data_IF_610919643356
#
_entry.id   IF_610919643356
#
_cell.length_a   1.000
_cell.length_b   1.000
_cell.length_c   1.000
_cell.angle_alpha   90.00
_cell.angle_beta   90.00
_cell.angle_gamma   90.00
#
_symmetry.space_group_name_H-M   'P 1'
#
loop_
_entity.id
_entity.type
_entity.pdbx_description
1 polymer ?
#
# COMPACT_ATOMS: atom_id res chain seq x y z
N UNK A 1 -14.41 11.90 -4.43
CA UNK A 1 -13.17 11.50 -4.63
C UNK A 1 -12.68 10.12 -4.99
N UNK A 2 -12.42 9.73 -6.04
CA UNK A 2 -12.70 8.11 -6.33
C UNK A 2 -10.69 8.05 -5.67
N UNK A 3 -10.48 6.47 -5.20
CA UNK A 3 -9.20 6.20 -4.77
C UNK A 3 -8.93 5.00 -5.49
N UNK A 4 -7.93 4.58 -5.46
CA UNK A 4 -7.82 3.12 -5.97
C UNK A 4 -7.00 2.53 -5.15
N UNK A 5 -6.92 0.75 -4.69
CA UNK A 5 -5.48 0.38 -4.04
C UNK A 5 -5.37 -0.89 -4.66
N UNK A 6 -4.58 -0.84 -5.62
CA UNK A 6 -3.91 -2.05 -6.09
C UNK A 6 -3.08 -2.62 -5.93
N UNK A 7 -3.18 -4.13 -5.74
CA UNK A 7 -2.15 -4.99 -5.02
C UNK A 7 -1.78 -6.33 -5.88
N UNK A 8 -0.66 -6.90 -5.49
CA UNK A 8 -0.11 -8.30 -6.07
C UNK A 8 0.23 -8.90 -4.43
N UNK A 9 -0.71 -9.95 -4.60
CA UNK A 9 -0.24 -10.69 -3.09
C UNK A 9 0.05 -12.35 -3.77
N UNK A 10 1.27 -13.26 -2.83
CA UNK A 10 1.15 -14.54 -2.76
C UNK A 10 0.41 -15.33 -1.69
N UNK A 11 0.68 -14.62 -1.34
CA UNK A 11 0.24 -15.05 0.74
C UNK A 11 -1.15 -14.75 1.02
N UNK A 12 -1.56 -14.01 0.39
CA UNK A 12 -2.85 -13.12 0.83
C UNK A 12 -2.36 -11.95 2.01
N UNK A 13 -0.65 -11.61 2.70
CA UNK A 13 -0.94 -10.67 3.68
C UNK A 13 -1.20 -8.99 2.78
N UNK A 14 -0.38 -8.96 1.50
CA UNK A 14 -0.34 -7.97 0.92
C UNK A 14 -2.36 -7.40 0.70
N UNK A 15 -3.24 -8.43 -0.11
CA UNK A 15 -4.48 -8.28 0.16
C UNK A 15 -5.30 -7.28 0.95
N UNK A 16 -4.82 -8.27 2.96
CA UNK A 16 -4.93 -7.74 4.27
C UNK A 16 -4.47 -6.50 4.65
N UNK A 17 -3.41 -6.33 3.73
CA UNK A 17 -3.34 -4.97 4.49
C UNK A 17 -3.77 -3.57 3.20
N UNK A 18 -4.16 -4.01 1.85
CA UNK A 18 -4.65 -3.31 0.85
C UNK A 18 -6.22 -3.15 1.20
N UNK A 19 -7.13 -4.09 1.75
CA UNK A 19 -8.27 -3.62 2.60
C UNK A 19 -8.34 -2.95 3.58
N UNK A 20 -6.85 -3.19 4.60
CA UNK A 20 -7.08 -2.29 5.95
C UNK A 20 -6.52 -0.83 5.12
N UNK A 21 -6.11 -0.53 4.23
CA UNK A 21 -5.81 0.70 3.80
C UNK A 21 -7.08 1.60 3.19
N UNK A 22 -7.91 1.07 2.50
CA UNK A 22 -9.04 0.99 1.83
C UNK A 22 -10.39 1.66 3.12
N UNK A 23 -10.24 0.41 4.12
CA UNK A 23 -11.01 1.16 5.22
C UNK A 23 -10.53 2.05 5.93
N UNK A 24 -9.23 2.48 6.30
CA UNK A 24 -8.98 3.64 6.24
C UNK A 24 -8.90 5.08 5.81
N UNK A 25 -9.16 4.89 4.36
CA UNK A 25 -9.59 5.77 3.38
C UNK A 25 -10.92 6.03 2.94
N UNK A 26 -11.46 4.90 3.23
CA UNK A 26 -13.46 4.93 2.88
C UNK A 26 -13.61 6.27 3.52
N UNK A 27 -13.69 6.98 4.63
CA UNK A 27 -14.61 8.35 4.83
C UNK A 27 -14.05 9.29 4.15
N UNK A 28 -12.94 9.70 3.43
CA UNK A 28 -12.41 10.85 2.57
C UNK A 28 -12.91 10.34 0.82
N UNK A 29 -13.03 9.31 0.72
CA UNK A 29 -13.39 8.84 -0.91
C UNK A 29 -13.86 7.65 -1.58
N UNK A 30 -14.16 7.39 -2.56
CA UNK A 30 -14.87 5.85 -2.86
C UNK A 30 -13.48 4.92 -3.23
N UNK A 31 -13.59 3.89 -2.49
CA UNK A 31 -12.31 2.95 -2.73
C UNK A 31 -12.78 1.75 -3.79
N UNK A 32 -11.74 1.86 -4.74
CA UNK A 32 -11.61 0.34 -5.08
C UNK A 32 -10.42 -0.48 -4.79
N UNK A 33 -10.60 -1.43 -4.20
CA UNK A 33 -9.49 -2.69 -4.14
C UNK A 33 -9.34 -3.74 -5.60
N UNK A 34 -8.30 -4.10 -6.02
CA UNK A 34 -8.37 -4.60 -6.74
C UNK A 34 -6.86 -5.36 -6.53
N UNK A 35 -6.79 -6.56 -7.17
CA UNK A 35 -5.80 -7.25 -7.40
C UNK A 35 -4.75 -6.97 -8.64
N UNK A 36 -3.39 -6.69 -8.93
CA UNK A 36 -3.03 -5.93 -10.00
C UNK A 36 -3.17 -7.53 -11.39
N UNK A 37 -3.64 -8.73 -11.03
CA UNK A 37 -3.95 -9.34 -12.45
C UNK A 37 -5.27 -9.23 -13.01
N UNK A 38 -6.30 -8.44 -12.55
CA UNK A 38 -7.68 -7.52 -12.57
C UNK A 38 -7.47 -6.17 -13.19
N UNK A 39 -6.48 -5.56 -12.66
CA UNK A 39 -6.96 -4.30 -12.50
C UNK A 39 -6.89 -3.87 -14.81
N UNK A 40 -7.91 -2.57 -14.57
CA UNK A 40 -7.92 -2.70 -15.90
C UNK A 40 -7.17 -1.06 -16.00
N UNK A 41 -7.66 -0.25 -15.84
CA UNK A 41 -7.47 1.15 -15.96
C UNK A 41 -7.31 1.83 -14.64
N UNK A 42 -6.34 2.13 -14.61
CA UNK A 42 -5.94 3.68 -13.13
C UNK A 42 -6.13 4.96 -12.99
N UNK A 43 -6.60 5.46 -14.92
CA UNK A 43 -6.92 6.50 -15.13
C UNK A 43 -7.32 7.28 -14.69
N UNK A 44 -8.65 6.71 -14.05
CA UNK A 44 -9.67 8.03 -13.25
C UNK A 44 -9.34 7.67 -12.30
N UNK A 45 -8.93 7.28 -11.19
CA UNK A 45 -8.17 7.74 -9.99
C UNK A 45 -7.86 8.97 -9.69
N UNK A 46 -8.00 9.34 -8.61
CA UNK A 46 -7.70 10.69 -7.93
C UNK A 46 -6.40 10.43 -7.22
N UNK A 47 -6.22 9.35 -6.29
CA UNK A 47 -5.49 8.45 -5.95
C UNK A 47 -5.22 7.29 -5.87
N UNK A 48 -4.07 7.16 -6.64
CA UNK A 48 -3.49 5.64 -6.18
C UNK A 48 -2.46 4.67 -5.69
N UNK A 49 -2.83 4.10 -4.85
CA UNK A 49 -1.79 3.47 -3.54
C UNK A 49 -1.61 1.65 -4.40
N UNK A 50 -0.61 1.44 -4.75
CA UNK A 50 0.00 0.30 -4.96
C UNK A 50 1.00 -0.33 -3.82
N UNK A 51 0.59 -1.51 -3.53
CA UNK A 51 0.79 -2.67 -2.65
C UNK A 51 1.74 -4.34 -3.42
N UNK A 52 2.74 -4.77 -2.95
CA UNK A 52 3.42 -5.51 -3.48
C UNK A 52 4.50 -6.45 -1.95
N UNK A 53 4.49 -7.68 -2.32
CA UNK A 53 5.63 -8.63 -1.61
C UNK A 53 6.55 -7.44 -1.86
N UNK A 54 7.35 -7.92 -0.78
CA UNK A 54 8.85 -7.49 -0.99
C UNK A 54 10.10 -8.93 -0.35
N UNK A 55 10.21 -9.26 -1.71
CA UNK A 55 10.95 -10.78 -1.76
C UNK A 55 12.06 -10.16 -1.54
N UNK A 56 12.94 -10.37 -0.70
CA UNK A 56 14.23 -10.49 -0.50
C UNK A 56 14.48 -11.64 -0.27
N UNK A 57 15.54 -12.48 -0.50
CA UNK A 57 15.85 -14.20 -0.38
C UNK A 57 16.78 -13.67 1.46
N UNK A 58 15.62 -13.92 2.31
CA UNK A 58 16.10 -13.51 3.78
C UNK A 58 15.10 -12.61 3.96
N UNK A 59 15.48 -12.52 5.68
CA UNK A 59 14.64 -11.81 6.42
C UNK A 59 15.02 -10.39 6.05
N UNK A 60 14.02 -9.69 6.37
CA UNK A 60 14.19 -7.94 5.40
C UNK A 60 14.81 -7.24 7.08
N UNK A 61 15.81 -6.30 6.71
CA UNK A 61 16.16 -5.66 8.07
C UNK A 61 15.53 -3.89 7.85
N UNK A 62 15.92 -3.35 8.57
CA UNK A 62 15.25 -1.50 8.01
C UNK A 62 15.73 -1.25 7.23
N UNK A 63 16.98 -1.04 7.16
CA UNK A 63 17.99 -0.77 5.86
C UNK A 63 17.25 -1.01 4.46
N UNK A 64 17.16 -2.51 4.35
CA UNK A 64 16.24 -3.14 3.24
C UNK A 64 14.75 -2.40 2.88
N UNK A 65 14.28 -2.11 3.76
CA UNK A 65 13.40 -1.59 3.60
C UNK A 65 12.50 -0.07 3.24
N UNK A 66 13.87 0.27 3.91
CA UNK A 66 14.45 1.70 3.54
C UNK A 66 14.16 2.01 2.06
N UNK A 67 15.46 1.11 1.18
CA UNK A 67 15.78 1.00 -0.03
C UNK A 67 14.29 0.65 -1.07
N UNK A 68 13.61 -0.91 -0.66
CA UNK A 68 12.79 -0.85 -1.21
C UNK A 68 11.22 0.46 -1.47
N UNK A 69 11.49 0.95 -0.21
CA UNK A 69 10.39 2.42 -0.16
C UNK A 69 11.01 3.45 -1.19
N UNK A 70 12.53 3.67 -1.53
CA UNK A 70 13.43 4.63 -2.00
C UNK A 70 12.86 4.16 -3.47
N UNK A 71 13.22 3.27 -3.82
CA UNK A 71 12.71 2.28 -5.34
C UNK A 71 11.87 2.40 -5.68
N UNK A 72 10.03 2.25 -4.72
CA UNK A 72 8.94 2.52 -5.11
C UNK A 72 8.87 3.92 -5.43
N UNK A 73 9.43 4.47 -4.90
CA UNK A 73 8.91 6.19 -4.98
C UNK A 73 9.77 6.79 -6.00
N UNK A 74 11.08 6.27 -6.50
CA UNK A 74 11.70 6.49 -7.74
C UNK A 74 10.91 5.84 -8.69
N UNK A 75 10.21 5.04 -8.72
CA UNK A 75 9.79 4.01 -9.76
C UNK A 75 8.28 5.15 -10.21
N UNK A 76 7.58 5.19 -9.34
CA UNK A 76 6.17 6.21 -9.38
C UNK A 76 6.79 7.40 -9.85
N UNK A 77 8.00 8.20 -9.86
CA UNK A 77 8.14 9.50 -10.31
C UNK A 77 8.58 9.15 -11.34
N UNK A 78 9.13 8.04 -11.81
CA UNK A 78 9.28 7.68 -13.24
C UNK A 78 8.44 8.02 -14.52
N UNK A 79 7.29 7.34 -13.61
CA UNK A 79 6.47 6.65 -14.71
C UNK A 79 5.34 8.51 -14.70
N UNK A 80 5.47 9.40 -13.97
CA UNK A 80 5.11 10.93 -13.76
C UNK A 80 4.24 11.01 -12.64
N UNK A 81 4.16 10.02 -12.05
CA UNK A 81 2.90 10.21 -10.13
C UNK A 81 4.05 10.81 -9.48
N UNK A 82 3.43 11.98 -8.73
CA UNK A 82 3.54 12.68 -7.83
C UNK A 82 3.22 11.92 -6.48
N UNK A 83 4.28 11.42 -5.21
CA UNK A 83 4.18 10.63 -4.81
C UNK A 83 3.18 11.76 -3.36
N UNK A 84 1.84 11.17 -2.51
CA UNK A 84 1.60 11.77 -1.64
C UNK A 84 2.05 12.14 -0.58
N UNK A 85 2.58 10.62 0.05
CA UNK A 85 3.08 10.38 1.16
C UNK A 85 4.35 9.20 0.98
N UNK A 86 5.22 9.46 2.33
CA UNK A 86 6.02 8.06 2.24
C UNK A 86 5.54 6.59 2.16
N UNK A 87 6.45 5.96 1.53
CA UNK A 87 5.95 4.62 1.05
C UNK A 87 6.39 3.88 2.66
N UNK A 88 5.27 3.15 3.33
CA UNK A 88 5.03 1.97 4.18
C UNK A 88 5.09 0.79 3.93
N UNK A 89 5.71 0.22 4.88
CA UNK A 89 6.29 -1.58 5.39
C UNK A 89 5.20 -2.18 6.10
N UNK A 90 4.46 -3.28 5.81
CA UNK A 90 3.63 -3.93 6.69
C UNK A 90 4.56 -5.25 7.32
N UNK A 91 4.44 -5.40 8.44
CA UNK A 91 5.67 -6.73 8.67
C UNK A 91 4.68 -7.82 8.84
N UNK A 92 5.37 -9.01 8.00
CA UNK A 92 5.18 -10.93 8.59
C UNK A 92 5.95 -11.48 9.73
N UNK A 93 5.30 -11.81 10.46
CA UNK A 93 6.21 -13.14 10.96
C UNK A 93 5.91 -14.71 9.82
N UNK A 94 6.97 -15.80 10.35
CA UNK A 94 7.24 -17.12 10.14
C UNK A 94 6.32 -17.75 11.03
N UNK A 95 5.20 -18.25 10.48
CA UNK A 95 4.49 -19.42 12.06
C UNK A 95 4.37 -20.44 10.59
N UNK A 96 4.76 -21.77 11.22
CA UNK A 96 4.69 -22.95 10.40
C UNK A 96 5.09 -22.93 9.57
N UNK A 97 6.60 -22.20 8.55
CA UNK A 97 6.83 -21.86 6.94
C UNK A 97 5.81 -21.06 6.29
N UNK A 98 4.82 -20.60 6.83
CA UNK A 98 4.01 -19.67 6.06
C UNK A 98 3.96 -18.19 6.52
N UNK A 99 4.12 -17.26 5.98
CA UNK A 99 4.42 -15.93 6.73
C UNK A 99 2.93 -15.47 6.69
N UNK A 100 2.60 -15.11 8.00
CA UNK A 100 1.39 -14.05 8.23
C UNK A 100 1.84 -12.66 8.75
N UNK A 101 0.82 -11.71 8.61
CA UNK A 101 0.60 -10.60 8.87
C UNK A 101 0.98 -10.32 10.97
N UNK A 102 1.99 -9.70 11.17
CA UNK A 102 1.99 -9.38 12.47
C UNK A 102 0.66 -8.77 12.97
N UNK A 103 0.25 -8.96 14.79
CA UNK A 103 -0.40 -8.66 15.13
C UNK A 103 -0.70 -7.03 15.06
N UNK A 104 -1.66 -5.96 14.95
CA UNK A 104 -1.79 -4.59 15.02
C UNK A 104 -1.55 -3.91 13.74
N UNK A 105 -0.66 -4.70 12.61
CA UNK A 105 0.02 -4.35 10.97
C UNK A 105 -1.43 -4.11 10.43
N UNK A 106 -2.59 -4.63 10.50
CA UNK A 106 -3.57 -4.34 9.87
C UNK A 106 -4.06 -3.19 10.59
N UNK A 107 -4.04 -2.90 11.65
CA UNK A 107 -4.49 -1.47 12.20
C UNK A 107 -3.57 -0.28 12.14
N UNK A 108 -2.54 -0.45 11.73
CA UNK A 108 -1.62 0.78 11.16
C UNK A 108 -1.80 0.29 9.93
N UNK A 109 -1.90 -0.72 8.77
CA UNK A 109 -2.89 -0.29 7.49
C UNK A 109 -3.89 0.85 7.45
N UNK A 110 -4.65 0.16 8.14
CA UNK A 110 -5.93 1.54 8.40
C UNK A 110 -5.73 2.56 8.85
N UNK A 111 -4.58 2.94 9.70
CA UNK A 111 -4.12 4.31 10.21
C UNK A 111 -3.92 5.00 8.98
N UNK A 112 -2.86 4.76 8.23
CA UNK A 112 -1.76 4.90 7.26
C UNK A 112 -3.13 5.20 6.37
N UNK A 113 -3.97 4.36 6.04
CA UNK A 113 -4.59 4.98 4.95
C UNK A 113 -6.17 5.99 5.34
N UNK A 114 -6.42 6.58 6.67
CA UNK A 114 -6.77 7.64 6.90
C UNK A 114 -5.81 8.76 6.88
N UNK A 115 -4.62 8.80 7.29
CA UNK A 115 -3.43 9.67 7.07
C UNK A 115 -3.74 9.97 5.42
N UNK A 116 -3.45 9.24 4.43
CA UNK A 116 -3.65 9.46 2.84
C UNK A 116 -4.63 10.12 2.55
N UNK A 117 -6.53 9.54 3.05
CA UNK A 117 -7.51 10.27 2.97
C UNK A 117 -7.38 11.67 3.66
N UNK A 118 -6.93 12.23 4.73
CA UNK A 118 -6.70 13.66 4.97
C UNK A 118 -5.79 14.10 3.78
N UNK A 119 -4.50 13.91 3.45
CA UNK A 119 -4.19 14.38 2.41
C UNK A 119 -4.57 14.53 1.60
N UNK A 120 -5.69 13.83 1.07
CA UNK A 120 -5.82 13.82 -0.29
C UNK A 120 -7.49 15.11 -0.16
N UNK A 121 -8.00 14.62 1.01
CA UNK A 121 -8.91 15.97 0.84
C UNK A 121 -8.15 17.44 1.48
N UNK A 122 -7.17 17.39 1.92
CA UNK A 122 -6.36 18.58 2.45
C UNK A 122 -6.73 19.95 1.41
N UNK A 123 -6.51 21.21 1.17
CA UNK A 123 -6.18 21.64 0.51
C UNK A 123 -4.71 21.58 -0.40
N UNK A 124 -4.88 22.01 -1.31
CA UNK A 124 -3.96 21.65 -2.86
C UNK A 124 -3.65 23.20 -2.86
N UNK A 125 -2.46 23.53 -2.38
CA UNK A 125 -1.33 24.28 -2.57
C UNK A 125 -1.06 24.41 -4.20
#
# INVERSE_FOLDING_TARGET
>A
MRAMVVYESMFGNTEQVAKAVAEGLSPYAEVDVVNVDDVGSVAEAGLLVVGGPTHVHGMSWPSSRTEAGRQAVDGVRWLGFVPLAPPESFLVRTDKQEPVLRDGEPARARDWGAVLGKELAGPKV
#
